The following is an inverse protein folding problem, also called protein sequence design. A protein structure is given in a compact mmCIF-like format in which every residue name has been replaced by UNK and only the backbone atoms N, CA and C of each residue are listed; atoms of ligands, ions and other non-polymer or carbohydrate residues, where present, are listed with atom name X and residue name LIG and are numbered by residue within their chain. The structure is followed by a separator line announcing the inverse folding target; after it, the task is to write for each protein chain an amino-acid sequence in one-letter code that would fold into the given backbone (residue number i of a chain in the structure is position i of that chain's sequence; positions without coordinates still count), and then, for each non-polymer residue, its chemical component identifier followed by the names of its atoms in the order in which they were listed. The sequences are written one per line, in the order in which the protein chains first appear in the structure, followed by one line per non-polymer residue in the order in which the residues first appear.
data_IF_650249775842
#
_entry.id   IF_650249775842
#
_cell.length_a   1.000
_cell.length_b   1.000
_cell.length_c   1.000
_cell.angle_alpha   90.00
_cell.angle_beta   90.00
_cell.angle_gamma   90.00
#
_symmetry.space_group_name_H-M   'P 1'
#
loop_
_entity.id
_entity.type
_entity.pdbx_description
1 polymer ?
#
# COMPACT_ATOMS: atom_id res chain seq x y z
N UNK A 1 23.61 0.91 -27.29
CA UNK A 1 24.47 1.47 -26.45
C UNK A 1 23.88 1.38 -24.98
N UNK A 2 24.88 0.43 -24.56
CA UNK A 2 24.37 -0.07 -23.46
C UNK A 2 25.19 1.38 -22.65
N UNK A 3 24.58 2.07 -21.69
CA UNK A 3 24.90 3.03 -20.57
C UNK A 3 25.58 2.42 -19.70
N UNK A 4 26.95 2.12 -19.55
CA UNK A 4 27.18 1.89 -17.98
C UNK A 4 27.54 2.53 -16.89
N UNK A 5 26.64 2.08 -16.51
CA UNK A 5 26.45 2.63 -14.73
C UNK A 5 27.70 2.89 -13.68
N UNK A 6 27.54 4.06 -13.39
CA UNK A 6 28.93 4.38 -12.88
C UNK A 6 28.92 3.92 -11.33
N UNK A 7 30.07 3.43 -11.20
CA UNK A 7 30.14 2.83 -10.13
C UNK A 7 29.54 3.20 -8.58
N UNK A 8 28.87 4.51 -8.87
CA UNK A 8 28.16 5.37 -7.64
C UNK A 8 26.66 4.70 -7.20
N UNK A 9 25.85 4.74 -8.74
CA UNK A 9 25.30 4.54 -9.36
C UNK A 9 24.58 2.85 -9.09
N UNK A 10 25.02 1.82 -8.88
CA UNK A 10 25.71 0.30 -9.32
C UNK A 10 25.14 0.06 -7.24
N UNK A 11 25.86 1.07 -6.84
CA UNK A 11 26.21 0.53 -5.31
C UNK A 11 24.55 1.93 -4.38
N UNK A 12 24.47 2.94 -4.73
CA UNK A 12 23.28 2.93 -4.78
C UNK A 12 22.37 2.21 -4.75
N UNK A 13 21.98 1.67 -5.81
CA UNK A 13 21.03 0.83 -6.82
C UNK A 13 21.26 -0.61 -5.14
N UNK A 14 21.99 -1.35 -4.91
CA UNK A 14 22.92 -2.25 -4.17
C UNK A 14 22.48 -1.99 -2.57
N UNK A 15 22.61 -0.83 -2.15
CA UNK A 15 21.41 -0.17 -0.90
C UNK A 15 20.40 0.27 -0.76
N UNK A 16 19.49 0.26 -2.04
CA UNK A 16 18.37 0.45 -2.33
C UNK A 16 17.63 -1.44 -1.96
N UNK A 17 17.89 -2.22 -2.57
CA UNK A 17 18.18 -3.77 -3.13
C UNK A 17 18.15 -4.37 -1.72
N UNK A 18 19.42 -3.81 -0.85
CA UNK A 18 19.36 -4.64 0.66
C UNK A 18 18.32 -4.30 1.45
N UNK A 19 17.82 -2.97 1.14
CA UNK A 19 16.58 -2.18 1.78
C UNK A 19 15.36 -2.79 1.76
N UNK A 20 15.31 -2.88 0.42
CA UNK A 20 13.84 -3.80 -0.14
C UNK A 20 13.99 -5.28 0.48
N UNK A 21 14.92 -5.70 0.82
CA UNK A 21 15.19 -7.14 0.65
C UNK A 21 15.36 -7.85 2.08
N UNK A 22 15.70 -6.77 3.05
CA UNK A 22 15.32 -6.41 4.52
C UNK A 22 13.56 -6.18 4.72
N UNK A 23 12.98 -5.37 3.70
CA UNK A 23 11.41 -5.54 4.02
C UNK A 23 10.69 -6.86 3.84
N UNK A 24 11.14 -7.64 3.12
CA UNK A 24 10.60 -8.31 2.36
C UNK A 24 10.40 -9.67 3.39
N UNK A 25 11.15 -9.75 4.51
CA UNK A 25 10.77 -10.64 5.04
C UNK A 25 9.30 -9.97 6.27
N UNK A 26 9.10 -8.94 5.95
CA UNK A 26 8.10 -8.03 7.06
C UNK A 26 7.05 -8.55 6.30
N UNK A 27 6.86 -8.58 5.30
CA UNK A 27 5.97 -8.71 4.04
C UNK A 27 5.47 -10.17 3.60
N UNK A 28 6.39 -11.33 3.77
CA UNK A 28 6.28 -12.17 3.61
C UNK A 28 4.36 -13.17 4.35
N UNK A 29 3.90 -13.30 3.66
CA UNK A 29 2.70 -14.27 4.42
C UNK A 29 3.16 -15.34 4.81
N UNK A 30 2.41 -15.50 6.52
CA UNK A 30 3.13 -16.54 7.17
C UNK A 30 2.82 -18.08 6.44
N UNK A 31 3.41 -18.92 6.48
CA UNK A 31 3.09 -20.55 5.74
C UNK A 31 2.87 -21.17 7.01
N UNK A 32 2.34 -20.83 8.00
CA UNK A 32 1.57 -21.31 8.94
C UNK A 32 -0.03 -20.87 8.62
N UNK A 33 -0.37 -19.78 8.63
CA UNK A 33 -1.53 -19.19 8.55
C UNK A 33 -1.91 -19.90 6.72
N UNK A 34 -1.09 -19.88 6.01
CA UNK A 34 -1.72 -20.61 4.83
C UNK A 34 -2.09 -22.09 4.40
N UNK A 35 -1.19 -23.00 5.20
CA UNK A 35 -1.39 -23.97 5.56
C UNK A 35 -3.01 -24.19 6.42
N UNK A 36 -3.11 -23.39 7.16
CA UNK A 36 -4.32 -23.58 8.00
C UNK A 36 -5.67 -23.15 6.88
N UNK A 37 -5.71 -22.62 5.62
CA UNK A 37 -6.60 -22.03 4.83
C UNK A 37 -6.45 -23.26 3.62
N UNK A 38 -5.66 -23.71 3.56
CA UNK A 38 -5.39 -25.21 2.44
C UNK A 38 -5.45 -26.57 2.83
N UNK A 39 -5.94 -26.45 4.75
CA UNK A 39 -6.36 -27.34 5.26
C UNK A 39 -7.91 -27.35 5.59
N UNK A 40 -8.40 -26.18 5.54
CA UNK A 40 -9.67 -26.12 5.93
C UNK A 40 -10.64 -26.31 4.99
N UNK A 41 -11.67 -27.37 5.36
CA UNK A 41 -12.57 -27.96 4.92
C UNK A 41 -14.31 -27.08 4.47
N UNK A 42 -14.42 -27.60 3.40
CA UNK A 42 -15.77 -26.99 2.70
C UNK A 42 -16.92 -26.76 3.41
N UNK A 43 -16.57 -25.98 5.10
CA UNK A 43 -18.09 -26.18 5.80
C UNK A 43 -18.57 -25.03 5.96
N UNK A 44 -18.12 -23.74 5.20
CA UNK A 44 -18.43 -22.27 5.37
C UNK A 44 -18.59 -21.74 7.00
N UNK A 45 -17.16 -22.71 7.85
CA UNK A 45 -17.31 -21.96 8.66
C UNK A 45 -15.64 -21.23 8.84
N UNK A 46 -15.12 -21.22 8.01
CA UNK A 46 -13.48 -20.72 7.90
C UNK A 46 -13.56 -20.46 6.57
N UNK A 47 -12.14 -19.29 6.16
CA UNK A 47 -11.34 -19.69 4.95
C UNK A 47 -10.97 -20.71 4.23
N UNK A 48 -10.99 -21.07 3.36
CA UNK A 48 -10.43 -21.92 2.88
C UNK A 48 -9.91 -21.56 1.53
N UNK A 49 -8.81 -22.50 0.66
CA UNK A 49 -8.39 -21.74 -0.26
C UNK A 49 -9.14 -21.79 -1.63
N UNK A 50 -10.28 -22.36 -1.62
CA UNK A 50 -11.42 -22.27 -2.82
C UNK A 50 -12.25 -20.77 -2.64
N UNK A 51 -12.56 -20.25 -1.33
CA UNK A 51 -12.76 -18.65 -1.28
C UNK A 51 -11.56 -17.96 -1.60
N UNK A 52 -10.53 -18.21 -0.71
CA UNK A 52 -9.35 -17.33 -1.42
C UNK A 52 -8.95 -16.94 -2.77
N UNK A 53 -8.77 -18.45 -3.52
CA UNK A 53 -8.84 -18.04 -4.82
C UNK A 53 -10.06 -17.31 -5.89
N UNK A 54 -11.38 -17.12 -5.22
CA UNK A 54 -12.08 -16.41 -5.38
C UNK A 54 -12.36 -14.91 -5.57
N UNK A 55 -11.84 -14.32 -4.38
CA UNK A 55 -11.21 -13.68 -4.09
C UNK A 55 -10.49 -13.14 -4.53
N UNK A 56 -8.83 -13.29 -4.90
CA UNK A 56 -7.92 -13.14 -5.61
C UNK A 56 -8.90 -13.02 -7.05
N UNK A 57 -9.48 -13.79 -7.90
CA UNK A 57 -10.17 -13.84 -9.01
C UNK A 57 -10.70 -12.38 -9.06
N UNK A 58 -11.67 -11.76 -8.22
CA UNK A 58 -12.30 -10.59 -8.10
C UNK A 58 -11.45 -9.47 -7.87
N UNK A 59 -10.09 -9.50 -7.10
CA UNK A 59 -9.54 -8.43 -7.08
C UNK A 59 -8.58 -8.80 -8.43
N UNK A 60 -8.94 -9.29 -9.18
CA UNK A 60 -8.13 -9.35 -10.46
C UNK A 60 -8.60 -8.69 -11.52
N UNK A 61 -10.13 -9.24 -11.48
CA UNK A 61 -10.89 -8.27 -12.35
C UNK A 61 -11.15 -6.68 -12.11
N UNK A 62 -11.03 -6.67 -10.70
CA UNK A 62 -11.29 -5.07 -9.76
C UNK A 62 -9.84 -4.40 -10.82
N UNK A 63 -8.87 -4.61 -10.42
CA UNK A 63 -7.50 -4.25 -10.61
C UNK A 63 -7.45 -3.62 -12.38
N UNK A 64 -8.27 -5.39 -13.16
CA UNK A 64 -8.21 -4.76 -14.87
C UNK A 64 -9.79 -3.77 -14.91
N UNK A 65 -10.56 -3.95 -14.34
CA UNK A 65 -11.57 -2.81 -14.50
C UNK A 65 -11.35 -1.57 -14.58
N UNK A 66 -10.44 -0.91 -13.46
CA UNK A 66 -9.93 0.06 -13.04
C UNK A 66 -8.49 0.67 -14.05
N UNK A 67 -8.11 -0.66 -14.42
CA UNK A 67 -6.82 -0.26 -14.94
C UNK A 67 -5.68 0.07 -14.36
N UNK A 68 -5.26 -0.73 -12.88
CA UNK A 68 -4.07 -0.14 -11.72
C UNK A 68 -3.39 -1.21 -13.02
N UNK A 69 -1.61 -1.16 -12.29
CA UNK A 69 -0.86 -1.66 -12.51
C UNK A 69 -0.60 -2.91 -12.09
N UNK A 70 0.22 -4.19 -12.59
CA UNK A 70 0.49 -5.67 -12.05
C UNK A 70 0.94 -5.28 -10.43
N UNK A 71 1.89 -3.91 -10.23
CA UNK A 71 2.67 -4.31 -8.74
C UNK A 71 1.48 -3.50 -7.79
N UNK A 72 0.34 -3.20 -8.29
CA UNK A 72 -0.76 -2.93 -7.42
C UNK A 72 -1.61 -4.26 -6.99
N UNK A 73 -1.87 -5.13 -8.05
CA UNK A 73 -2.27 -6.24 -7.78
C UNK A 73 -1.46 -6.92 -6.92
N UNK A 74 -0.38 -7.28 -7.07
CA UNK A 74 0.47 -8.25 -5.96
C UNK A 74 0.72 -7.65 -5.19
N UNK A 75 0.52 -6.28 -4.40
CA UNK A 75 0.34 -5.82 -3.09
C UNK A 75 -0.82 -5.77 -2.44
N UNK A 76 -2.43 -5.80 -3.08
CA UNK A 76 -3.65 -5.80 -2.59
C UNK A 76 -3.78 -7.70 -2.21
N UNK A 77 -3.16 -8.98 -3.55
CA UNK A 77 -2.97 -9.78 -2.96
C UNK A 77 -2.30 -10.51 -1.66
N UNK A 78 -0.91 -9.91 -1.74
CA UNK A 78 0.18 -9.70 -0.22
C UNK A 78 -0.35 -8.91 1.10
N UNK A 79 -1.50 -8.12 1.29
CA UNK A 79 -2.08 -8.18 2.20
C UNK A 79 -3.66 -8.56 2.50
N UNK A 80 -3.94 -8.95 1.40
CA UNK A 80 -5.18 -10.11 1.52
C UNK A 80 -4.85 -11.48 2.52
N UNK A 81 -3.22 -11.99 1.72
CA UNK A 81 -2.91 -13.16 2.43
C UNK A 81 -2.09 -12.90 3.81
N UNK A 82 -1.66 -12.10 3.75
CA UNK A 82 -1.34 -11.28 5.47
C UNK A 82 -2.36 -11.18 6.44
N UNK A 83 -3.27 -10.40 5.93
CA UNK A 83 -4.79 -10.50 6.78
C UNK A 83 -5.33 -11.77 7.05
N UNK A 84 -5.70 -12.62 6.39
CA UNK A 84 -6.16 -13.95 6.28
C UNK A 84 -5.48 -14.88 7.47
N UNK A 85 -3.70 -14.84 6.92
CA UNK A 85 -2.48 -15.43 8.00
C UNK A 85 -3.06 -15.21 9.62
N UNK A 86 -3.07 -14.13 9.29
CA UNK A 86 -3.87 -13.30 11.19
C UNK A 86 -5.06 -13.39 11.73
N UNK A 87 -5.88 -13.72 10.83
CA UNK A 87 -7.45 -13.76 11.72
C UNK A 87 -7.97 -14.67 10.80
N UNK A 88 -8.89 -15.40 11.99
CA UNK A 88 -9.81 -16.41 11.32
C UNK A 88 -10.81 -16.46 11.64
N UNK A 89 -11.02 -15.83 10.35
CA UNK A 89 -12.28 -15.14 9.73
C UNK A 89 -13.09 -16.13 9.14
N UNK A 90 -14.39 -16.20 9.57
CA UNK A 90 -15.37 -17.47 9.14
C UNK A 90 -16.06 -16.86 7.34
N UNK A 91 -15.98 -17.40 6.52
CA UNK A 91 -16.85 -17.25 5.04
C UNK A 91 -18.18 -16.12 5.34
N UNK A 92 -18.63 -16.56 6.52
CA UNK A 92 -19.78 -15.29 6.82
C UNK A 92 -19.51 -14.28 7.32
N UNK A 93 -18.57 -14.18 7.88
CA UNK A 93 -17.68 -12.42 8.36
C UNK A 93 -17.41 -12.05 7.43
N UNK A 94 -16.30 -12.62 6.27
CA UNK A 94 -16.14 -12.48 5.06
C UNK A 94 -17.19 -11.66 3.99
N UNK A 95 -18.54 -12.31 4.04
CA UNK A 95 -19.31 -11.64 2.86
C UNK A 95 -19.94 -10.60 3.60
N UNK A 96 -20.15 -10.42 4.85
CA UNK A 96 -20.55 -9.02 6.19
C UNK A 96 -19.11 -7.99 5.41
N UNK A 97 -18.16 -8.36 5.61
CA UNK A 97 -16.85 -7.39 5.12
C UNK A 97 -16.64 -6.46 4.04
N UNK A 98 -17.07 -7.81 3.14
CA UNK A 98 -17.30 -7.35 1.76
C UNK A 98 -18.41 -6.41 1.24
N UNK A 99 -19.89 -6.64 1.97
CA UNK A 99 -20.50 -6.12 1.75
C UNK A 99 -20.64 -4.52 2.34
N UNK A 100 -19.67 -4.44 3.25
CA UNK A 100 -19.50 -3.15 4.43
C UNK A 100 -18.63 -1.89 3.48
N UNK A 101 -17.51 -3.20 2.60
CA UNK A 101 -16.37 -2.66 1.92
C UNK A 101 -17.34 -1.57 0.32
N UNK A 102 -18.21 -2.56 -0.27
CA UNK A 102 -18.68 -2.14 -1.26
C UNK A 102 -19.70 -1.01 -1.45
N UNK A 103 -20.37 -1.11 0.19
CA UNK A 103 -21.16 0.21 0.60
C UNK A 103 -20.58 1.09 0.55
N UNK A 104 -19.17 0.97 1.48
CA UNK A 104 -18.44 2.29 1.35
C UNK A 104 -17.75 2.57 -0.29
N UNK A 105 -17.26 1.72 -0.67
CA UNK A 105 -17.15 2.09 -2.01
C UNK A 105 -18.09 2.71 -3.37
N UNK A 106 -19.17 2.21 -2.89
CA UNK A 106 -20.40 3.17 -3.86
C UNK A 106 -20.77 4.47 -3.16
N UNK A 107 -20.44 4.67 -2.24
CA UNK A 107 -20.45 6.04 -1.45
C UNK A 107 -19.60 7.19 -1.47
N UNK A 108 -17.98 6.73 -1.40
CA UNK A 108 -16.77 6.97 -1.77
C UNK A 108 -17.01 7.44 -3.42
N UNK A 109 -17.77 6.73 -4.05
CA UNK A 109 -17.56 6.91 -5.47
C UNK A 109 -19.00 7.85 -5.95
N UNK A 110 -20.01 8.39 -4.78
CA UNK A 110 -20.96 9.05 -5.00
C UNK A 110 -20.61 10.45 -4.94
N UNK A 111 -21.11 11.37 -5.28
CA UNK A 111 -20.22 12.50 -5.18
C UNK A 111 -20.90 13.40 -4.21
N UNK A 112 -21.27 12.85 -3.20
CA UNK A 112 -21.43 13.18 -1.37
C UNK A 112 -19.95 13.18 -1.00
N UNK A 113 -19.01 12.33 -1.20
CA UNK A 113 -18.17 12.18 -0.57
C UNK A 113 -17.08 13.19 -1.01
N UNK A 114 -16.31 13.53 -0.01
CA UNK A 114 -15.04 14.67 -0.45
C UNK A 114 -14.11 14.05 -0.76
N UNK A 115 -13.50 13.69 -2.19
CA UNK A 115 -12.81 12.80 -2.88
C UNK A 115 -11.58 13.91 -2.27
N UNK A 116 -10.58 13.10 -2.28
CA UNK A 116 -8.94 14.11 -1.84
C UNK A 116 -8.61 14.60 -2.87
N UNK A 117 -7.86 15.37 -3.76
CA UNK A 117 -7.39 16.22 -4.01
C UNK A 117 -6.93 15.35 -4.64
N UNK A 118 -6.57 15.29 -6.07
CA UNK A 118 -4.90 14.26 -6.54
C UNK A 118 -3.89 15.22 -6.69
N UNK A 119 -4.09 16.48 -6.30
CA UNK A 119 -2.96 17.96 -6.51
C UNK A 119 -2.51 17.17 -4.75
N UNK A 120 -1.17 17.26 -4.96
CA UNK A 120 -0.40 16.61 -4.10
C UNK A 120 -0.67 17.50 -2.36
N UNK A 121 -0.50 16.43 -1.59
CA UNK A 121 -1.19 17.23 0.02
C UNK A 121 -0.45 18.49 0.04
N UNK A 122 -1.25 19.67 0.11
CA UNK A 122 -0.23 21.02 0.31
C UNK A 122 -0.74 20.75 1.89
N UNK A 123 0.05 21.08 2.69
CA UNK A 123 0.42 21.40 4.00
C UNK A 123 -0.52 22.58 4.24
N UNK A 124 -1.37 23.44 4.49
CA UNK A 124 -1.89 24.07 4.76
C UNK A 124 -1.75 24.63 6.22
N UNK A 125 -0.62 24.91 6.56
CA UNK A 125 -0.47 25.65 7.80
C UNK A 125 -1.04 26.77 8.40
N UNK A 126 -1.58 26.64 9.66
CA UNK A 126 -3.00 27.73 10.54
C UNK A 126 -2.41 29.02 10.43
N UNK A 127 -2.94 30.31 9.91
CA UNK A 127 -2.56 31.54 9.76
C UNK A 127 -1.45 31.90 11.20
N UNK A 128 -1.76 30.98 12.66
CA UNK A 128 -1.39 31.35 13.56
C UNK A 128 0.13 30.85 13.57
N UNK A 129 0.18 29.15 13.02
CA UNK A 129 1.81 28.88 13.08
C UNK A 129 2.24 29.08 11.91
N UNK A 130 1.27 29.78 10.64
CA UNK A 130 2.30 30.57 9.76
C UNK A 130 2.92 31.78 10.50
N UNK A 131 2.49 32.66 11.17
CA UNK A 131 2.94 33.71 12.01
C UNK A 131 4.57 33.10 12.70
N UNK A 132 3.86 32.12 13.76
CA UNK A 132 4.96 31.39 14.49
C UNK A 132 6.61 31.34 13.35
N UNK A 133 5.58 30.42 12.36
CA UNK A 133 6.86 30.08 11.64
C UNK A 133 7.80 31.25 11.16
N UNK A 134 7.32 32.24 10.54
CA UNK A 134 7.67 33.47 9.73
C UNK A 134 8.70 34.36 11.49
N UNK A 135 8.61 34.34 12.50
CA UNK A 135 9.45 34.86 13.50
C UNK A 135 10.88 33.68 13.88
N UNK A 136 10.62 32.68 13.47
CA UNK A 136 11.64 31.42 13.75
C UNK A 136 12.27 32.02 12.36
N UNK A 137 11.88 31.78 11.49
CA UNK A 137 12.43 31.82 10.20
C UNK A 137 13.60 33.77 9.94
N UNK A 138 13.86 33.90 11.45
CA UNK A 138 14.28 35.39 10.95
C UNK A 138 15.55 35.19 12.25
N UNK A 139 15.30 33.80 12.94
CA UNK A 139 16.04 33.00 14.05
C UNK A 139 17.51 32.01 13.34
N UNK A 140 16.79 31.32 12.07
CA UNK A 140 17.80 30.39 11.75
C UNK A 140 18.61 31.02 11.02
N UNK A 141 19.65 31.01 11.73
CA UNK A 141 21.23 31.29 10.87
C UNK A 141 21.31 30.57 9.82
N UNK A 142 21.49 30.92 8.16
CA UNK A 142 21.65 30.01 7.46
C UNK A 142 22.35 28.80 7.41
N UNK A 143 21.02 28.16 7.38
CA UNK A 143 21.14 26.72 6.82
C UNK A 143 22.53 26.38 5.50
N UNK A 144 23.47 26.14 5.76
CA UNK A 144 24.08 25.30 4.61
C UNK A 144 23.55 25.45 3.08
N UNK A 145 23.76 25.95 2.19
CA UNK A 145 23.14 25.79 0.95
C UNK A 145 23.70 24.58 0.31
N UNK A 146 22.91 23.55 0.10
CA UNK A 146 23.65 22.46 -0.85
C UNK A 146 23.72 22.97 -2.09
N UNK A 147 25.13 22.56 -2.86
CA UNK A 147 24.88 23.00 -4.70
C UNK A 147 24.14 22.27 -5.15
N UNK A 148 23.34 22.82 -5.81
CA UNK A 148 22.78 22.16 -6.97
C UNK A 148 23.76 22.05 -7.99
N UNK A 149 24.14 20.40 -7.85
CA UNK A 149 25.15 20.14 -9.40
C UNK A 149 24.51 20.64 -10.68
N UNK A 150 24.62 21.51 -11.29
CA UNK A 150 24.50 22.05 -12.73
C UNK A 150 24.47 20.27 -13.91
N UNK A 151 23.79 20.62 -14.97
CA UNK A 151 24.16 19.20 -15.80
C UNK A 151 25.62 19.50 -16.47
#
# INVERSE_FOLDING_TARGET
MIEVLTTTDSQNLLHQLNALLEQESRCQPKVCGLRLIESAHDNGLRMTARLRDFEVKDLLSLTQFFGFDTETFSLAVNLLDRFLSKMKINGRDLTFWQELVSKCLTEYSSNKCSKPNVQKLKWIVSGRTARQLKHSYYRISHLPTIPEMVP
#
